data_IF_539513236557
#
_entry.id   IF_539513236557
#
_cell.length_a   1.000
_cell.length_b   1.000
_cell.length_c   1.000
_cell.angle_alpha   90.00
_cell.angle_beta   90.00
_cell.angle_gamma   90.00
#
_symmetry.space_group_name_H-M   'P 1'
#
loop_
_entity.id
_entity.type
_entity.pdbx_description
1 polymer ?
#
# COMPACT_ATOMS: atom_id res chain seq x y z
N UNK A 1 -17.31 -18.73 -39.27
CA UNK A 1 -17.24 -20.22 -39.33
C UNK A 1 -18.07 -20.94 -38.43
N UNK A 2 -19.04 -20.22 -37.58
CA UNK A 2 -20.04 -20.55 -37.02
C UNK A 2 -20.65 -21.32 -36.04
N UNK A 3 -19.06 -22.04 -35.78
CA UNK A 3 -18.51 -22.96 -34.23
C UNK A 3 -19.13 -21.76 -33.18
N UNK A 4 -19.93 -22.68 -32.16
CA UNK A 4 -20.25 -21.44 -30.39
C UNK A 4 -18.75 -22.04 -30.17
N UNK A 5 -18.45 -20.72 -29.49
CA UNK A 5 -16.90 -20.55 -28.88
C UNK A 5 -17.03 -20.32 -27.79
N UNK A 6 -16.50 -20.53 -26.29
CA UNK A 6 -16.25 -20.16 -24.92
C UNK A 6 -15.18 -19.99 -24.46
N UNK A 7 -15.32 -19.18 -23.63
CA UNK A 7 -13.45 -18.55 -23.33
C UNK A 7 -13.97 -18.16 -22.09
N UNK A 8 -13.24 -18.42 -20.64
CA UNK A 8 -13.21 -17.72 -19.44
C UNK A 8 -12.88 -18.76 -18.06
N UNK A 9 -12.66 -18.77 -16.94
CA UNK A 9 -12.37 -19.60 -15.50
C UNK A 9 -12.81 -20.82 -16.11
N UNK A 10 -12.50 -21.47 -15.36
CA UNK A 10 -12.71 -22.93 -15.05
C UNK A 10 -14.09 -23.24 -14.61
N UNK A 11 -14.38 -22.40 -14.00
CA UNK A 11 -15.72 -22.75 -13.41
C UNK A 11 -16.87 -21.90 -14.39
N UNK A 12 -16.51 -20.98 -14.95
CA UNK A 12 -17.61 -20.50 -16.08
C UNK A 12 -17.47 -21.67 -16.88
N UNK A 13 -16.38 -22.21 -17.48
CA UNK A 13 -16.07 -23.51 -19.10
C UNK A 13 -16.83 -24.23 -18.53
N UNK A 14 -16.49 -25.15 -17.59
CA UNK A 14 -16.57 -26.87 -17.22
C UNK A 14 -18.03 -26.80 -16.11
N UNK A 15 -18.14 -25.93 -15.45
CA UNK A 15 -19.65 -26.10 -14.43
C UNK A 15 -20.51 -25.37 -14.39
N UNK A 16 -20.63 -23.76 -15.36
CA UNK A 16 -21.65 -23.36 -16.08
C UNK A 16 -21.75 -23.97 -17.32
N UNK A 17 -21.18 -23.87 -18.27
CA UNK A 17 -20.98 -24.45 -19.76
C UNK A 17 -20.93 -26.06 -19.75
N UNK A 18 -20.49 -26.46 -18.90
CA UNK A 18 -20.94 -28.00 -19.07
C UNK A 18 -19.44 -28.89 -20.25
N UNK A 19 -18.21 -28.06 -20.04
CA UNK A 19 -17.34 -28.23 -21.54
C UNK A 19 -16.86 -29.36 -21.27
N UNK A 20 -16.61 -30.54 -21.56
CA UNK A 20 -15.60 -31.64 -21.63
C UNK A 20 -14.28 -31.41 -21.96
N UNK A 21 -13.28 -32.30 -21.26
CA UNK A 21 -11.78 -32.45 -22.13
C UNK A 21 -11.86 -33.61 -22.73
N UNK A 22 -11.16 -33.46 -24.04
CA UNK A 22 -11.19 -34.44 -24.86
C UNK A 22 -10.61 -35.58 -24.55
N UNK A 23 -10.64 -37.22 -24.90
CA UNK A 23 -10.14 -38.44 -24.23
C UNK A 23 -8.81 -38.26 -24.69
N UNK A 24 -8.00 -38.48 -23.74
CA UNK A 24 -6.68 -38.33 -23.84
C UNK A 24 -5.72 -37.18 -23.74
N UNK A 25 -6.17 -35.64 -23.22
CA UNK A 25 -5.64 -35.17 -22.91
C UNK A 25 -5.94 -34.45 -21.41
N UNK A 26 -6.34 -35.73 -20.67
CA UNK A 26 -6.36 -35.26 -18.87
C UNK A 26 -5.25 -35.49 -18.21
N UNK A 27 -4.16 -36.34 -18.64
CA UNK A 27 -2.68 -36.26 -18.58
C UNK A 27 -2.16 -34.54 -18.39
N UNK A 28 -2.41 -34.24 -19.73
CA UNK A 28 -1.85 -33.01 -19.97
C UNK A 28 -2.32 -32.01 -19.43
N UNK A 29 -4.08 -31.96 -18.72
CA UNK A 29 -4.53 -31.08 -18.27
C UNK A 29 -4.08 -30.67 -16.59
N UNK A 30 -3.91 -32.06 -16.24
CA UNK A 30 -3.60 -32.36 -14.70
C UNK A 30 -1.84 -31.68 -14.63
N UNK A 31 -1.20 -31.75 -15.74
CA UNK A 31 0.15 -30.78 -15.41
C UNK A 31 0.32 -29.78 -16.25
N UNK A 32 -0.74 -29.49 -15.96
CA UNK A 32 -0.85 -27.95 -16.10
C UNK A 32 0.18 -26.88 -15.27
N UNK A 33 1.16 -25.67 -15.56
CA UNK A 33 1.68 -25.68 -14.38
C UNK A 33 1.43 -24.68 -13.25
N UNK A 34 1.65 -25.34 -12.31
CA UNK A 34 1.10 -24.58 -10.89
C UNK A 34 1.78 -22.88 -11.02
N UNK A 35 0.89 -21.96 -10.88
CA UNK A 35 1.16 -20.40 -10.10
C UNK A 35 1.14 -19.80 -12.05
N UNK A 36 0.33 -19.97 -12.60
CA UNK A 36 -0.38 -19.54 -14.21
C UNK A 36 -1.62 -19.47 -13.52
N UNK A 37 -2.73 -18.14 -13.85
CA UNK A 37 -3.85 -18.28 -13.85
C UNK A 37 -4.15 -18.39 -15.55
N UNK A 38 -4.90 -19.56 -15.58
CA UNK A 38 -5.45 -20.41 -16.75
C UNK A 38 -6.80 -20.01 -17.15
N UNK A 39 -6.49 -19.48 -18.29
CA UNK A 39 -8.01 -19.25 -19.04
C UNK A 39 -8.65 -20.79 -20.07
N UNK A 40 -9.28 -20.82 -19.76
CA UNK A 40 -9.78 -22.15 -20.94
C UNK A 40 -10.64 -21.84 -22.31
N UNK A 41 -10.05 -22.05 -23.35
CA UNK A 41 -10.98 -21.92 -24.50
C UNK A 41 -11.84 -23.32 -24.74
N UNK A 42 -12.99 -23.24 -25.08
CA UNK A 42 -13.52 -24.39 -25.50
C UNK A 42 -14.62 -24.08 -26.84
N UNK A 43 -14.63 -24.96 -28.17
CA UNK A 43 -15.08 -24.96 -28.76
C UNK A 43 -16.42 -25.88 -29.22
N UNK A 44 -17.51 -25.55 -29.17
CA UNK A 44 -18.44 -27.04 -29.59
C UNK A 44 -18.41 -27.58 -28.59
N UNK A 45 -18.00 -26.93 -27.05
CA UNK A 45 -18.21 -28.00 -25.69
C UNK A 45 -17.43 -28.28 -25.39
N UNK A 46 -16.11 -28.80 -26.65
CA UNK A 46 -14.95 -29.17 -26.00
C UNK A 46 -13.55 -28.64 -25.90
N UNK A 47 -13.05 -28.67 -24.92
CA UNK A 47 -11.92 -28.13 -24.34
C UNK A 47 -11.11 -27.64 -25.84
N UNK A 48 -10.69 -26.81 -26.03
CA UNK A 48 -9.57 -26.47 -27.56
C UNK A 48 -7.97 -26.46 -26.62
N UNK A 49 -7.94 -25.03 -26.09
CA UNK A 49 -7.04 -24.78 -25.57
C UNK A 49 -7.35 -24.40 -24.25
N UNK A 50 -5.53 -24.08 -23.49
CA UNK A 50 -5.57 -23.29 -22.18
C UNK A 50 -5.00 -22.59 -22.57
N UNK A 51 -4.73 -21.16 -22.13
CA UNK A 51 -4.39 -19.79 -22.29
C UNK A 51 -3.55 -19.76 -20.83
N UNK A 52 -2.55 -19.98 -20.58
CA UNK A 52 -1.34 -19.87 -19.57
C UNK A 52 -0.95 -18.61 -19.12
N UNK A 53 -1.84 -17.89 -18.41
CA UNK A 53 -1.46 -16.20 -18.17
C UNK A 53 -0.10 -16.30 -16.90
N UNK A 54 1.02 -15.53 -16.91
CA UNK A 54 1.91 -15.31 -15.83
C UNK A 54 2.08 -14.05 -15.70
N UNK A 55 1.33 -13.52 -14.41
CA UNK A 55 1.73 -12.56 -13.91
C UNK A 55 2.59 -12.73 -12.51
N UNK A 56 3.87 -12.04 -13.29
CA UNK A 56 5.41 -12.32 -12.32
C UNK A 56 5.22 -11.23 -11.04
N UNK A 57 5.47 -11.97 -10.15
CA UNK A 57 5.56 -10.90 -8.98
C UNK A 57 7.03 -9.80 -8.89
N UNK A 58 6.68 -8.36 -8.76
CA UNK A 58 8.02 -7.76 -8.93
C UNK A 58 8.53 -7.73 -7.90
N UNK A 59 9.99 -8.00 -8.34
CA UNK A 59 11.37 -8.13 -7.69
C UNK A 59 11.18 -7.47 -6.83
N UNK A 60 10.58 -6.50 -6.56
CA UNK A 60 10.80 -5.35 -5.06
C UNK A 60 10.40 -5.66 -4.36
N UNK A 61 8.67 -6.29 -4.49
CA UNK A 61 7.95 -6.50 -3.31
C UNK A 61 8.56 -7.19 -1.99
N UNK A 62 8.95 -8.15 -2.38
CA UNK A 62 9.69 -8.40 -1.34
C UNK A 62 10.38 -7.63 -0.10
N UNK A 63 11.48 -7.56 -0.59
CA UNK A 63 12.23 -5.72 -0.04
C UNK A 63 11.44 -4.98 0.09
N UNK A 64 10.65 -4.48 0.06
CA UNK A 64 9.71 -3.35 0.29
C UNK A 64 9.22 -3.51 1.60
N UNK A 65 8.59 -4.99 1.38
CA UNK A 65 7.57 -5.23 2.64
C UNK A 65 8.53 -6.06 4.03
N UNK A 66 9.80 -6.31 3.49
CA UNK A 66 10.87 -6.41 4.96
C UNK A 66 11.29 -5.12 5.19
N UNK A 67 11.51 -4.13 4.79
CA UNK A 67 12.10 -2.41 4.60
C UNK A 67 10.62 -2.41 5.79
N UNK A 68 8.85 -2.19 5.09
CA UNK A 68 8.24 -1.74 5.88
C UNK A 68 7.98 -2.33 7.34
N UNK A 69 8.46 -3.75 7.46
CA UNK A 69 8.53 -3.68 8.75
C UNK A 69 9.29 -3.68 9.53
N UNK A 70 11.10 -3.32 9.30
CA UNK A 70 12.05 -2.76 10.19
C UNK A 70 11.97 -1.18 10.52
N UNK A 71 10.41 -0.55 9.17
CA UNK A 71 10.23 0.48 9.60
C UNK A 71 9.21 1.16 10.41
N UNK A 72 8.42 -0.24 11.32
CA UNK A 72 8.03 -0.34 12.37
C UNK A 72 6.55 -0.57 12.14
N UNK A 73 5.76 -1.14 11.04
CA UNK A 73 4.74 -1.56 10.99
C UNK A 73 5.11 -3.35 11.42
N UNK A 74 3.73 -3.38 12.59
CA UNK A 74 3.45 -4.58 13.25
C UNK A 74 2.91 -5.49 12.28
N UNK A 75 2.09 -5.33 11.62
CA UNK A 75 1.23 -6.43 10.72
C UNK A 75 1.22 -6.04 9.59
N UNK A 76 1.93 -6.64 8.50
CA UNK A 76 1.35 -6.69 6.56
C UNK A 76 0.33 -7.89 6.23
N UNK A 77 -0.46 -7.83 5.68
CA UNK A 77 -1.58 -7.97 5.33
C UNK A 77 -2.03 -8.28 4.25
N UNK A 78 -1.67 -9.17 2.56
CA UNK A 78 -2.25 -9.41 1.75
C UNK A 78 -3.66 -9.76 1.82
N UNK A 79 -4.46 -9.06 0.56
CA UNK A 79 -5.69 -9.22 0.01
C UNK A 79 -5.88 -9.03 -1.18
N UNK A 80 -6.57 -11.07 -1.61
CA UNK A 80 -6.60 -10.27 -3.08
C UNK A 80 -7.65 -11.09 -3.37
N UNK A 81 -8.24 -11.27 -4.87
CA UNK A 81 -9.35 -11.99 -5.38
C UNK A 81 -9.11 -13.51 -6.23
N UNK A 82 -7.65 -13.96 -6.32
CA UNK A 82 -6.65 -14.77 -6.48
C UNK A 82 -7.52 -16.03 -5.84
N UNK A 83 -7.39 -17.02 -6.28
CA UNK A 83 -7.42 -18.37 -5.49
C UNK A 83 -6.38 -18.54 -4.56
N UNK A 84 -6.90 -19.49 -3.28
CA UNK A 84 -6.30 -19.87 -2.51
C UNK A 84 -4.76 -20.01 -2.64
N UNK A 85 -4.24 -20.88 -3.73
CA UNK A 85 -3.50 -21.68 -4.35
C UNK A 85 -2.32 -20.22 -4.52
N UNK A 86 -2.38 -19.78 -5.29
CA UNK A 86 -1.51 -18.67 -5.94
C UNK A 86 -1.57 -17.35 -5.11
N UNK A 87 -2.42 -16.98 -3.96
CA UNK A 87 -2.58 -16.20 -2.75
C UNK A 87 -1.29 -16.81 -1.97
N UNK A 88 -1.28 -18.28 -1.47
CA UNK A 88 -0.38 -18.54 -0.62
C UNK A 88 1.04 -19.02 -1.38
N UNK A 89 1.33 -18.81 -2.66
CA UNK A 89 2.55 -18.73 -3.04
C UNK A 89 2.62 -17.60 -3.19
N UNK A 90 2.41 -16.65 -2.98
CA UNK A 90 2.80 -15.15 -3.26
C UNK A 90 3.09 -14.85 -1.91
N UNK A 91 1.86 -15.06 -0.90
CA UNK A 91 2.00 -14.58 0.31
C UNK A 91 3.89 -15.41 1.01
N UNK A 92 3.97 -16.35 0.63
CA UNK A 92 5.31 -17.00 1.27
C UNK A 92 6.14 -16.30 0.53
N UNK A 93 6.43 -15.90 -1.06
CA UNK A 93 7.40 -15.28 -1.37
C UNK A 93 7.59 -13.69 -1.30
N UNK A 94 6.58 -12.83 -0.68
CA UNK A 94 6.36 -11.75 -0.24
C UNK A 94 7.09 -11.61 1.21
N UNK A 95 6.21 -12.60 2.29
CA UNK A 95 7.43 -12.59 3.44
C UNK A 95 5.77 -11.50 4.21
N UNK A 96 4.45 -11.56 4.11
CA UNK A 96 3.27 -11.07 4.63
C UNK A 96 3.08 -11.79 6.13
N UNK A 97 2.37 -11.47 6.29
CA UNK A 97 1.98 -12.00 8.18
C UNK A 97 0.57 -12.60 8.15
N UNK A 98 -0.10 -11.92 7.21
CA UNK A 98 -1.42 -12.43 6.81
C UNK A 98 -1.82 -12.87 5.63
N UNK A 99 -2.46 -13.23 5.27
CA UNK A 99 -3.04 -13.59 3.60
C UNK A 99 -4.63 -13.70 3.39
N UNK A 100 -4.98 -13.71 2.54
CA UNK A 100 -6.73 -14.11 2.63
C UNK A 100 -6.94 -13.86 0.97
N UNK A 101 -7.36 -15.04 0.50
CA UNK A 101 -7.51 -15.48 -0.80
C UNK A 101 -9.12 -15.27 -1.05
N UNK A 102 -9.57 -15.26 -2.60
CA UNK A 102 -10.93 -14.99 -2.83
C UNK A 102 -11.95 -13.87 -2.34
N UNK A 103 -11.59 -12.67 -1.54
CA UNK A 103 -11.72 -11.48 -0.91
C UNK A 103 -12.50 -10.71 -2.15
N UNK A 104 -13.79 -10.60 -1.65
CA UNK A 104 -14.33 -9.07 -2.19
C UNK A 104 -14.07 -7.97 -2.27
N UNK A 105 -14.35 -6.78 -2.90
CA UNK A 105 -14.29 -5.40 -2.54
C UNK A 105 -14.84 -5.11 -1.20
N UNK A 106 -16.08 -5.56 -0.99
CA UNK A 106 -16.81 -5.40 0.23
C UNK A 106 -15.96 -5.78 1.51
N UNK A 107 -15.63 -6.97 1.38
CA UNK A 107 -14.99 -7.87 2.39
C UNK A 107 -13.76 -7.18 2.98
N UNK A 108 -13.24 -6.63 1.81
CA UNK A 108 -11.53 -5.77 2.02
C UNK A 108 -11.86 -4.39 2.82
N UNK A 109 -12.97 -3.85 3.04
CA UNK A 109 -13.25 -2.91 3.34
C UNK A 109 -13.97 -3.35 4.75
N UNK A 110 -14.98 -4.53 4.79
CA UNK A 110 -15.11 -4.97 6.70
C UNK A 110 -14.03 -5.18 7.11
N UNK A 111 -13.03 -5.89 6.62
CA UNK A 111 -11.57 -5.76 7.20
C UNK A 111 -11.21 -5.04 7.50
N UNK A 112 -10.58 -3.84 6.83
CA UNK A 112 -10.19 -2.90 7.41
C UNK A 112 -11.13 -1.96 8.74
N UNK A 113 -12.33 -1.83 8.68
CA UNK A 113 -12.98 -1.43 9.77
C UNK A 113 -12.69 -2.13 10.87
N UNK A 114 -12.40 -3.55 10.47
CA UNK A 114 -12.84 -4.43 11.98
C UNK A 114 -11.30 -4.04 12.92
N UNK A 115 -10.23 -3.73 11.81
CA UNK A 115 -9.10 -3.59 12.77
C UNK A 115 -8.82 -2.40 12.92
N UNK A 116 -9.73 -1.30 12.84
CA UNK A 116 -9.64 0.28 13.10
C UNK A 116 -10.34 0.37 14.03
N UNK A 117 -11.74 -0.64 14.73
CA UNK A 117 -12.05 -0.99 15.38
C UNK A 117 -11.84 -1.60 16.69
N UNK A 118 -10.60 -2.59 16.61
CA UNK A 118 -10.17 -2.86 17.20
C UNK A 118 -8.72 -2.47 17.91
N UNK A 119 -8.82 -0.32 17.65
CA UNK A 119 -7.72 0.06 17.87
C UNK A 119 -6.51 0.46 17.16
N UNK A 120 -6.35 -0.14 16.14
CA UNK A 120 -5.08 -0.33 15.05
C UNK A 120 -5.11 0.87 14.14
N UNK A 121 -4.32 1.49 13.56
CA UNK A 121 -4.31 2.35 12.52
C UNK A 121 -3.95 1.42 11.33
N UNK A 122 -4.49 1.63 10.61
CA UNK A 122 -4.40 0.72 9.04
C UNK A 122 -4.32 2.13 8.30
N UNK A 123 -3.29 1.42 7.13
CA UNK A 123 -3.05 1.85 5.76
C UNK A 123 -3.33 1.06 5.10
N UNK A 124 -4.32 1.30 3.86
CA UNK A 124 -4.91 0.22 3.05
C UNK A 124 -3.86 0.27 1.67
N UNK A 125 -3.66 0.05 0.90
CA UNK A 125 -2.47 0.37 -0.45
C UNK A 125 -3.46 -1.00 -1.67
N UNK A 126 -4.06 0.28 -2.70
CA UNK A 126 -4.48 -0.60 -3.68
C UNK A 126 -4.74 -0.51 -5.06
N UNK A 127 -5.44 -0.85 -6.13
CA UNK A 127 -5.41 0.19 -7.76
C UNK A 127 -6.06 1.15 -7.69
N UNK A 128 -7.27 1.64 -7.05
CA UNK A 128 -8.04 2.36 -6.65
C UNK A 128 -9.20 2.49 -7.03
N UNK A 129 -9.47 1.06 -8.37
CA UNK A 129 -10.36 0.95 -8.61
C UNK A 129 -11.42 0.03 -7.89
N UNK A 130 -11.01 -0.93 -7.79
CA UNK A 130 -11.70 -2.23 -7.12
C UNK A 130 -11.66 -2.17 -5.48
N UNK A 131 -10.58 -1.87 -4.98
CA UNK A 131 -10.36 -1.04 -3.58
C UNK A 131 -10.50 0.05 -2.85
N UNK A 132 -11.21 0.64 -3.48
CA UNK A 132 -12.33 2.03 -3.22
C UNK A 132 -13.10 2.32 -2.16
N UNK A 133 -13.65 1.13 -1.57
CA UNK A 133 -14.24 0.71 -0.57
C UNK A 133 -13.29 0.77 0.65
N UNK A 134 -11.97 -0.06 0.33
CA UNK A 134 -11.18 -0.49 1.42
C UNK A 134 -10.26 1.20 2.10
N UNK A 135 -9.97 1.57 0.66
CA UNK A 135 -9.38 3.06 0.85
C UNK A 135 -10.07 3.99 1.44
N UNK A 136 -11.11 4.43 1.35
CA UNK A 136 -11.84 5.46 2.23
C UNK A 136 -12.25 4.86 3.53
N UNK A 137 -12.20 2.93 3.99
CA UNK A 137 -12.62 2.80 5.34
C UNK A 137 -11.06 2.91 5.95
N UNK A 138 -9.79 3.07 5.51
CA UNK A 138 -8.88 2.99 6.19
C UNK A 138 -8.66 4.36 6.86
N UNK A 139 -7.60 4.77 7.69
CA UNK A 139 -6.95 5.67 8.03
C UNK A 139 -6.17 6.64 7.11
N UNK A 140 -5.06 5.71 6.41
CA UNK A 140 -4.48 6.77 5.23
C UNK A 140 -4.94 5.12 4.29
N UNK A 141 -5.79 5.61 3.08
CA UNK A 141 -5.48 5.19 2.05
C UNK A 141 -4.54 5.45 1.01
N UNK A 142 -4.00 4.47 0.19
CA UNK A 142 -2.60 5.02 -0.58
C UNK A 142 -3.17 4.28 -2.12
N UNK A 143 -3.27 4.50 -3.13
CA UNK A 143 -3.78 4.21 -4.47
C UNK A 143 -2.00 4.15 -5.27
N UNK A 144 -1.94 2.84 -5.92
CA UNK A 144 -0.63 2.98 -6.46
C UNK A 144 -1.23 2.78 -8.40
N UNK A 145 -1.25 3.65 -8.85
CA UNK A 145 -1.58 3.86 -10.38
C UNK A 145 -1.05 4.74 -11.22
N UNK A 146 -0.64 3.97 -12.68
CA UNK A 146 -0.22 4.77 -13.87
C UNK A 146 -1.05 6.18 -13.71
N UNK A 147 -2.17 6.88 -12.93
CA UNK A 147 -2.49 8.42 -13.29
C UNK A 147 -4.15 7.81 -13.50
N UNK A 148 -4.91 7.17 -13.12
CA UNK A 148 -6.36 6.77 -13.21
C UNK A 148 -7.10 7.72 -12.16
N UNK A 149 -7.80 8.74 -12.70
CA UNK A 149 -8.23 9.76 -12.29
C UNK A 149 -9.39 9.38 -10.84
N UNK A 150 -10.14 8.76 -11.04
CA UNK A 150 -10.71 7.89 -9.92
C UNK A 150 -9.64 7.36 -8.72
N UNK A 151 -8.69 7.16 -8.95
CA UNK A 151 -7.59 6.47 -7.65
C UNK A 151 -7.27 8.26 -6.92
N UNK A 152 -7.00 9.41 -7.74
CA UNK A 152 -6.59 10.79 -6.68
C UNK A 152 -7.60 11.08 -6.35
N UNK A 153 -9.62 10.61 -6.36
CA UNK A 153 -10.38 11.14 -5.53
C UNK A 153 -10.80 10.63 -4.36
N UNK A 154 -9.84 9.16 -4.34
CA UNK A 154 -10.52 8.28 -3.52
C UNK A 154 -9.36 8.17 -2.66
N UNK A 155 -8.14 8.43 -2.80
CA UNK A 155 -6.52 7.61 -2.06
C UNK A 155 -6.88 9.45 -1.25
N UNK A 156 -5.84 8.96 -0.30
CA UNK A 156 -5.06 10.15 0.43
C UNK A 156 -3.70 10.70 -0.07
N UNK A 157 -3.42 9.31 -0.21
CA UNK A 157 -2.04 9.49 -1.39
C UNK A 157 -2.02 8.67 -3.08
N UNK A 158 -1.26 8.91 -3.66
CA UNK A 158 -0.99 8.13 -4.83
C UNK A 158 0.25 8.21 -5.27
N UNK A 159 0.69 6.99 -5.26
CA UNK A 159 2.16 6.73 -5.71
C UNK A 159 1.95 6.11 -6.97
N UNK A 160 3.32 6.35 -7.90
CA UNK A 160 3.15 5.57 -9.23
C UNK A 160 3.02 3.85 -9.01
N UNK A 161 3.17 3.56 -10.18
CA UNK A 161 2.75 2.52 -10.15
C UNK A 161 3.94 1.64 -10.19
N UNK A 162 5.00 2.02 -10.80
CA UNK A 162 6.30 1.02 -11.15
C UNK A 162 7.07 1.75 -9.64
N UNK A 163 6.98 1.96 -8.71
CA UNK A 163 7.41 2.45 -7.28
C UNK A 163 6.88 2.49 -6.04
N UNK A 164 6.69 0.69 -6.14
CA UNK A 164 6.58 0.19 -4.55
C UNK A 164 7.14 0.86 -3.37
N UNK A 165 8.68 1.12 -4.07
CA UNK A 165 9.86 2.18 -2.87
C UNK A 165 9.51 3.24 -2.36
N UNK A 166 8.28 3.91 -2.64
CA UNK A 166 7.31 5.50 -2.60
C UNK A 166 6.84 4.78 -1.01
N UNK A 167 6.52 4.16 -0.72
CA UNK A 167 5.82 3.78 0.40
C UNK A 167 6.84 4.06 1.16
N UNK A 168 8.33 3.56 1.37
CA UNK A 168 9.25 3.53 2.22
C UNK A 168 9.76 5.31 2.82
N UNK A 169 10.02 5.80 1.48
CA UNK A 169 9.93 7.12 1.25
C UNK A 169 9.12 7.93 2.15
N UNK A 170 7.58 7.95 1.62
CA UNK A 170 6.59 8.20 2.24
C UNK A 170 6.47 8.12 3.92
N UNK A 171 7.04 6.64 4.41
CA UNK A 171 7.60 6.65 6.21
C UNK A 171 8.68 7.38 6.51
N UNK A 172 9.82 7.76 5.68
CA UNK A 172 10.46 8.85 5.90
C UNK A 172 10.26 10.10 5.94
N UNK A 173 9.93 10.67 5.07
CA UNK A 173 9.21 11.93 5.10
C UNK A 173 7.74 11.65 6.39
N UNK A 174 7.33 11.23 7.04
CA UNK A 174 6.13 11.34 7.67
C UNK A 174 7.27 11.49 9.31
N UNK A 175 7.86 10.52 9.26
CA UNK A 175 8.39 10.63 10.76
C UNK A 175 9.62 11.63 10.95
N UNK A 176 9.96 12.11 9.70
CA UNK A 176 11.15 13.35 9.68
C UNK A 176 10.08 14.58 9.78
N UNK A 177 9.03 14.66 9.19
CA UNK A 177 8.00 15.86 9.11
C UNK A 177 7.99 16.02 11.07
N UNK A 178 7.40 14.81 11.83
CA UNK A 178 6.99 14.58 12.93
C UNK A 178 7.83 14.78 14.35
N UNK A 179 8.73 14.31 14.00
CA UNK A 179 10.04 14.34 14.40
C UNK A 179 10.77 16.26 14.68
N UNK A 180 10.72 16.70 13.53
CA UNK A 180 10.59 18.25 12.90
C UNK A 180 9.84 19.41 13.75
N UNK A 181 8.35 18.87 13.60
CA UNK A 181 7.44 19.52 14.28
C UNK A 181 7.14 19.43 16.47
N UNK A 182 8.28 18.29 16.74
CA UNK A 182 8.00 17.94 18.00
C UNK A 182 9.49 18.93 18.51
N UNK A 183 10.48 18.77 17.59
CA UNK A 183 11.95 19.69 18.22
C UNK A 183 11.29 20.99 18.05
N UNK A 184 10.31 21.37 16.74
CA UNK A 184 10.46 22.87 16.79
C UNK A 184 9.13 22.90 17.65
N UNK A 185 8.43 22.40 18.74
CA UNK A 185 7.53 22.83 19.38
C UNK A 185 8.03 22.89 21.01
N UNK A 186 9.57 21.87 21.27
CA UNK A 186 9.92 22.00 22.53
C UNK A 186 11.12 23.23 22.09
N UNK A 187 11.16 23.70 20.96
CA UNK A 187 12.16 24.97 21.33
C UNK A 187 11.31 26.45 21.20
N UNK A 188 10.60 25.94 20.56
CA UNK A 188 9.40 27.36 20.42
C UNK A 188 8.90 27.53 22.22
N UNK A 189 8.39 26.66 22.70
CA UNK A 189 8.04 26.66 24.52
C UNK A 189 9.15 26.95 25.43
N UNK A 190 10.27 26.25 25.03
CA UNK A 190 11.05 26.74 26.03
C UNK A 190 12.07 28.24 25.75
N UNK A 191 12.24 28.38 24.91
CA UNK A 191 12.63 29.70 24.41
C UNK A 191 11.50 30.75 25.40
N UNK A 192 10.12 30.39 24.71
CA UNK A 192 9.12 31.52 25.49
C UNK A 192 9.07 31.58 26.82
N UNK A 193 9.32 30.39 27.33
CA UNK A 193 9.27 30.02 28.95
C UNK A 193 10.33 31.03 29.48
N UNK A 194 11.56 30.51 29.11
CA UNK A 194 12.99 31.06 29.37
C UNK A 194 12.68 33.44 29.39
N UNK A 195 12.16 33.64 28.43
CA UNK A 195 12.10 35.00 27.98
C UNK A 195 10.85 35.33 29.19
N UNK A 196 9.93 34.70 29.50
CA UNK A 196 8.93 35.18 30.15
C UNK A 196 9.40 34.94 31.74
N UNK A 197 10.44 34.24 32.09
CA UNK A 197 11.20 33.83 33.71
C UNK A 197 11.79 35.09 33.65
N UNK A 198 12.79 35.10 32.45
CA UNK A 198 13.92 36.38 32.44
C UNK A 198 13.29 38.06 32.95
N UNK A 199 11.76 37.72 32.08
CA UNK A 199 11.33 39.28 32.03
C UNK A 199 10.87 39.53 33.38
N UNK A 200 10.07 38.14 34.36
CA UNK A 200 9.50 38.39 35.28
C UNK A 200 10.22 39.03 36.58
N UNK A 201 11.69 38.48 36.33
CA UNK A 201 12.58 38.36 37.04
C UNK A 201 13.72 40.19 37.16
N UNK A 202 13.11 40.81 36.11
CA UNK A 202 13.22 41.80 35.60
C UNK A 202 14.73 41.96 34.96
N UNK A 203 15.71 40.52 34.65
CA UNK A 203 16.39 40.54 34.26
C UNK A 203 16.47 40.98 32.42
N UNK A 204 15.77 40.97 31.93
CA UNK A 204 15.72 41.40 30.48
C UNK A 204 14.60 42.49 30.33
N UNK A 205 14.54 43.51 29.51
CA UNK A 205 13.99 44.50 28.94
C UNK A 205 13.00 43.84 27.77
N UNK A 206 11.48 44.53 27.96
CA UNK A 206 10.34 43.95 27.60
C UNK A 206 10.82 44.21 25.80
N UNK A 207 11.39 44.95 25.58
CA UNK A 207 11.80 45.36 23.81
C UNK A 207 13.05 44.32 23.43
N UNK A 208 13.86 43.98 24.36
CA UNK A 208 14.84 43.04 23.89
C UNK A 208 14.21 41.26 23.89
N UNK A 209 13.06 41.29 24.93
CA UNK A 209 12.54 40.27 24.41
C UNK A 209 11.78 39.61 24.01
N UNK A 210 10.89 40.46 23.43
CA UNK A 210 10.28 40.57 22.30
C UNK A 210 11.13 40.44 21.33
N UNK A 211 12.43 41.55 20.72
CA UNK A 211 13.11 40.82 19.85
C UNK A 211 13.99 39.75 19.90
N UNK A 212 14.34 38.95 20.97
CA UNK A 212 14.56 37.67 20.99
C UNK A 212 13.50 36.82 20.52
N UNK A 213 12.00 36.84 21.05
CA UNK A 213 10.90 36.37 20.67
C UNK A 213 11.13 36.34 19.09
N UNK A 214 10.85 37.31 18.15
CA UNK A 214 10.93 37.19 16.80
C UNK A 214 11.92 36.85 15.95
N UNK A 215 12.99 36.71 16.42
CA UNK A 215 14.32 36.27 15.66
C UNK A 215 14.34 34.90 15.99
N UNK A 216 14.10 34.75 16.96
CA UNK A 216 14.03 32.86 17.39
C UNK A 216 12.82 32.26 16.63
N UNK A 217 11.58 32.91 16.60
CA UNK A 217 10.19 32.41 15.50
C UNK A 217 11.15 32.36 13.85
N UNK A 218 11.78 33.49 13.63
CA UNK A 218 12.11 33.71 12.15
C UNK A 218 13.17 32.14 12.07
N UNK A 219 14.40 32.09 13.13
CA UNK A 219 15.17 31.27 12.93
C UNK A 219 14.68 29.79 13.34
N UNK A 220 13.68 29.46 13.59
CA UNK A 220 13.15 27.85 13.73
C UNK A 220 12.48 28.29 12.36
N UNK A 221 11.73 29.00 11.96
CA UNK A 221 11.12 29.01 10.51
C UNK A 221 11.84 28.55 9.59
N UNK A 222 13.14 29.33 9.26
CA UNK A 222 14.47 29.07 7.93
C UNK A 222 14.63 28.00 8.31
N UNK A 223 14.70 27.32 9.74
CA UNK A 223 14.89 25.67 9.97
C UNK A 223 13.95 24.82 9.52
N UNK A 224 12.83 25.04 9.22
CA UNK A 224 11.77 24.35 9.01
C UNK A 224 11.51 23.66 7.17
N UNK A 225 12.28 25.28 6.35
CA UNK A 225 12.13 24.98 5.29
C UNK A 225 13.41 23.89 5.01
N UNK A 226 14.51 23.50 5.42
CA UNK A 226 15.25 22.77 4.92
C UNK A 226 14.83 21.30 4.61
N UNK A 227 15.21 20.05 3.78
CA UNK A 227 14.75 18.98 3.22
C UNK A 227 14.47 17.89 4.89
N UNK A 228 13.55 17.31 4.36
CA UNK A 228 13.20 16.57 5.52
C UNK A 228 14.01 14.86 5.16
N UNK A 229 14.38 14.88 3.99
CA UNK A 229 14.74 13.77 3.28
C UNK A 229 15.98 13.71 2.76
N UNK A 230 17.21 13.62 2.80
CA UNK A 230 18.37 13.64 2.35
C UNK A 230 18.85 12.66 1.01
N UNK A 231 18.31 12.96 0.02
CA UNK A 231 18.09 11.89 -1.11
C UNK A 231 19.07 11.19 -1.63
N UNK A 232 20.61 11.29 -0.94
CA UNK A 232 21.58 10.31 -0.94
C UNK A 232 22.18 9.53 0.39
N UNK A 233 20.83 9.34 1.16
CA UNK A 233 21.14 8.29 2.53
C UNK A 233 19.88 7.30 2.62
N UNK A 234 18.74 8.17 1.87
CA UNK A 234 17.34 6.91 2.43
C UNK A 234 16.97 6.18 1.01
N UNK A 235 17.79 6.12 0.10
CA UNK A 235 17.70 5.11 -1.01
C UNK A 235 18.20 3.54 -0.72
N UNK A 236 19.11 3.71 0.22
CA UNK A 236 19.95 2.62 0.72
C UNK A 236 19.49 2.10 1.78
N UNK A 237 18.43 1.60 2.61
CA UNK A 237 17.38 1.19 3.13
C UNK A 237 16.97 -0.67 2.49
#
# INVERSE_FOLDING_TARGET
NGKKVVIGSYHFVFEDKGCIIPEGLEEQFECLPEGYSHLYLAIEGQLAAVICIEDPLREEVAPVVAALRKAGFDKIVMMTGDSERIAGSIASKVGVDEYYAEVLPEEKADFVKRERAAGRKVIMVGDGINDSPALSAADVGIAISDGAQIAREIADITIEADNLSGLLTLRAISCGLLERIRKNYIRIVGINSALILLGITGRIQPTSSAMAHNVSTLMIGLNSMRNLVDESRDLMI
#
